data_IF_755548685071
#
_entry.id   IF_755548685071
#
_cell.length_a   1.000
_cell.length_b   1.000
_cell.length_c   1.000
_cell.angle_alpha   90.00
_cell.angle_beta   90.00
_cell.angle_gamma   90.00
#
_symmetry.space_group_name_H-M   'P 1'
#
loop_
_entity.id
_entity.type
_entity.pdbx_description
1 polymer ?
#
# COMPACT_ATOMS: atom_id res chain seq x y z
N UNK A 1 -9.91 7.59 -4.48
CA UNK A 1 -9.39 6.83 -3.77
C UNK A 1 -9.17 5.93 -5.19
N UNK A 2 -8.22 5.09 -5.05
CA UNK A 2 -7.01 4.12 -5.98
C UNK A 2 -7.90 2.79 -5.46
N UNK A 3 -8.07 1.96 -6.41
CA UNK A 3 -8.02 0.85 -6.28
C UNK A 3 -7.03 -0.16 -7.25
N UNK A 4 -6.71 -1.15 -6.70
CA UNK A 4 -5.86 -2.32 -7.64
C UNK A 4 -5.64 -3.54 -7.28
N UNK A 5 -5.40 -4.22 -7.37
CA UNK A 5 -4.85 -5.91 -7.24
C UNK A 5 -3.02 -5.88 -6.99
N UNK A 6 -3.25 -6.15 -5.46
CA UNK A 6 -1.64 -6.35 -5.20
C UNK A 6 -1.50 -7.72 -5.20
N UNK A 7 -2.28 -8.72 -5.11
CA UNK A 7 -1.66 -10.18 -5.97
C UNK A 7 -3.44 -10.78 -6.20
N UNK A 8 -3.02 -12.14 -7.06
CA UNK A 8 -4.09 -12.36 -7.63
C UNK A 8 -5.48 -13.22 -6.36
N UNK A 9 -6.70 -12.47 -6.39
CA UNK A 9 -7.54 -12.31 -5.44
C UNK A 9 -7.26 -11.46 -3.96
N UNK A 10 -6.42 -10.53 -4.20
CA UNK A 10 -6.39 -9.73 -3.42
C UNK A 10 -6.63 -8.09 -3.66
N UNK A 11 -7.48 -7.30 -3.25
CA UNK A 11 -8.00 -6.14 -3.73
C UNK A 11 -7.64 -5.63 -3.02
N UNK A 12 -6.75 -3.80 -2.99
CA UNK A 12 -6.77 -3.19 -2.21
C UNK A 12 -6.84 -1.59 -2.75
N UNK A 13 -8.19 -0.76 -1.77
CA UNK A 13 -8.38 0.52 -1.45
C UNK A 13 -7.31 1.23 -0.67
N UNK A 14 -7.34 2.45 -1.43
CA UNK A 14 -5.86 3.35 -0.99
C UNK A 14 -6.82 4.62 -0.76
N UNK A 15 -6.63 5.30 -0.01
CA UNK A 15 -7.12 6.99 -0.40
C UNK A 15 -5.86 7.64 -0.71
N UNK A 16 -6.09 8.67 -1.42
CA UNK A 16 -4.71 9.55 -2.42
C UNK A 16 -4.55 10.60 -0.93
N UNK A 17 -5.61 11.54 -0.85
CA UNK A 17 -5.98 12.58 0.00
C UNK A 17 -4.96 12.16 1.54
N UNK A 18 -5.83 10.97 1.88
CA UNK A 18 -5.50 10.58 3.43
C UNK A 18 -4.91 9.35 3.13
N UNK A 19 -3.89 8.78 3.45
CA UNK A 19 -3.32 7.82 3.30
C UNK A 19 -3.90 6.21 4.20
N UNK A 20 -5.13 6.36 3.73
CA UNK A 20 -5.72 4.94 4.33
C UNK A 20 -5.99 3.90 3.44
N UNK A 21 -5.91 2.85 4.07
CA UNK A 21 -5.92 1.56 3.05
C UNK A 21 -6.33 -0.08 3.55
N UNK A 22 -7.31 -0.52 2.83
CA UNK A 22 -8.13 -1.57 3.25
C UNK A 22 -7.83 -2.58 2.39
N UNK A 23 -7.64 -3.93 2.91
CA UNK A 23 -7.39 -5.00 1.94
C UNK A 23 -8.39 -6.11 2.17
N UNK A 24 -9.33 -6.59 0.63
CA UNK A 24 -9.79 -7.13 0.42
C UNK A 24 -10.40 -8.75 -0.30
N UNK A 25 -11.49 -9.83 -0.47
CA UNK A 25 -11.32 -10.67 -1.57
C UNK A 25 -11.99 -10.27 -3.04
N UNK A 26 -13.21 -9.35 -2.92
CA UNK A 26 -13.25 -8.65 -4.14
C UNK A 26 -13.21 -7.11 -4.00
N UNK A 27 -13.70 -6.30 -4.94
CA UNK A 27 -13.71 -4.76 -5.75
C UNK A 27 -14.44 -4.24 -4.78
N UNK A 28 -15.54 -4.63 -4.91
CA UNK A 28 -17.09 -4.23 -4.20
C UNK A 28 -16.75 -4.19 -2.43
N UNK A 29 -15.76 -5.27 -1.94
CA UNK A 29 -15.81 -5.44 -0.83
C UNK A 29 -14.81 -4.44 0.20
N UNK A 30 -13.83 -4.10 -0.98
CA UNK A 30 -12.61 -3.51 -0.62
C UNK A 30 -13.35 -1.34 -0.80
N UNK A 31 -14.16 -1.37 -1.42
CA UNK A 31 -15.08 -0.27 -1.42
C UNK A 31 -15.68 0.03 -0.78
N UNK A 32 -16.64 -1.03 -0.13
CA UNK A 32 -17.59 -0.95 0.95
C UNK A 32 -16.48 -0.50 2.33
N UNK A 33 -15.48 -1.48 2.72
CA UNK A 33 -14.74 -1.42 3.66
C UNK A 33 -13.97 -0.37 4.12
N UNK A 34 -13.38 0.62 2.76
CA UNK A 34 -12.47 1.72 3.11
C UNK A 34 -13.98 2.72 3.36
N UNK A 35 -14.98 2.80 2.70
CA UNK A 35 -15.89 3.65 3.01
C UNK A 35 -16.58 3.70 4.67
N UNK A 36 -16.66 2.89 5.22
CA UNK A 36 -17.20 2.12 5.92
C UNK A 36 -15.67 2.98 7.11
N UNK A 37 -14.51 2.04 7.05
CA UNK A 37 -13.11 2.90 7.80
C UNK A 37 -13.48 4.75 7.88
N UNK A 38 -13.56 5.22 6.87
CA UNK A 38 -13.66 7.10 6.40
C UNK A 38 -14.47 7.31 7.25
N UNK A 39 -15.60 6.90 7.29
CA UNK A 39 -17.10 7.27 8.01
C UNK A 39 -16.78 6.94 9.50
N UNK A 40 -16.28 6.20 10.17
CA UNK A 40 -15.54 6.04 11.09
C UNK A 40 -14.58 6.32 11.82
N UNK A 41 -13.73 6.91 11.09
CA UNK A 41 -12.49 7.60 11.57
C UNK A 41 -13.24 9.35 11.24
N UNK A 42 -14.27 9.63 10.64
CA UNK A 42 -14.61 11.10 10.15
C UNK A 42 -15.85 11.37 11.63
N UNK A 43 -16.57 10.30 12.11
CA UNK A 43 -17.25 10.04 13.33
C UNK A 43 -16.37 10.27 14.52
N UNK A 44 -15.35 10.01 14.94
CA UNK A 44 -14.55 9.68 15.62
C UNK A 44 -13.91 10.44 15.92
N UNK A 45 -13.42 11.56 14.73
CA UNK A 45 -12.28 12.87 14.91
C UNK A 45 -13.51 13.81 15.33
N UNK A 46 -14.41 13.95 14.61
CA UNK A 46 -15.75 14.74 14.91
C UNK A 46 -16.25 14.87 16.28
N UNK A 47 -16.32 13.48 17.22
CA UNK A 47 -16.19 13.57 18.57
C UNK A 47 -15.38 13.93 19.78
N UNK A 48 -14.21 13.94 19.11
CA UNK A 48 -12.88 14.51 20.13
C UNK A 48 -12.81 16.27 19.63
N UNK A 49 -13.32 17.06 18.95
CA UNK A 49 -12.97 18.44 18.33
C UNK A 49 -11.98 18.24 17.54
N UNK A 50 -11.84 17.18 16.37
CA UNK A 50 -10.71 17.07 15.53
C UNK A 50 -10.94 17.58 14.13
N UNK A 51 -10.15 18.00 13.15
CA UNK A 51 -10.28 17.69 11.82
C UNK A 51 -10.54 16.58 11.13
N UNK A 52 -11.68 16.11 10.55
CA UNK A 52 -11.74 14.63 10.00
C UNK A 52 -10.29 14.19 9.22
N UNK A 53 -10.19 12.98 9.27
CA UNK A 53 -8.63 12.64 8.52
C UNK A 53 -7.46 13.06 9.07
N UNK A 54 -7.04 14.36 10.16
CA UNK A 54 -5.81 15.05 10.34
C UNK A 54 -4.77 14.02 10.27
N UNK A 55 -4.91 13.13 11.23
CA UNK A 55 -4.01 12.21 11.17
C UNK A 55 -3.22 11.57 10.20
N UNK A 56 -4.35 11.47 9.08
CA UNK A 56 -3.45 10.94 7.87
C UNK A 56 -3.39 11.69 6.71
N UNK A 57 -1.98 11.96 6.99
CA UNK A 57 -1.39 12.50 5.50
C UNK A 57 -1.26 12.10 4.00
N UNK A 58 -1.05 12.38 2.58
CA UNK A 58 -1.47 12.22 1.64
C UNK A 58 -0.24 10.77 1.07
N UNK A 59 -1.06 10.06 0.39
CA UNK A 59 -0.07 8.73 0.10
C UNK A 59 0.52 9.17 -1.03
N UNK A 60 1.64 8.41 -0.98
CA UNK A 60 3.20 8.27 -1.99
C UNK A 60 2.52 8.71 -3.40
N UNK A 61 3.20 9.39 -3.62
CA UNK A 61 3.07 10.04 -5.45
C UNK A 61 2.61 9.15 -6.52
N UNK A 62 3.28 7.97 -6.20
CA UNK A 62 3.42 7.15 -7.36
C UNK A 62 1.52 6.44 -7.39
N UNK A 63 0.85 6.21 -6.10
CA UNK A 63 -0.55 6.36 -6.28
C UNK A 63 -1.31 6.65 -7.06
N UNK A 64 -0.59 8.33 -6.78
CA UNK A 64 -1.47 9.55 -7.99
C UNK A 64 -0.89 9.14 -8.99
N UNK A 65 -0.15 8.93 -9.46
CA UNK A 65 0.39 8.59 -10.85
C UNK A 65 -0.17 7.34 -10.89
N UNK A 66 -0.67 6.34 -10.34
CA UNK A 66 -1.35 5.50 -11.11
C UNK A 66 -2.89 5.55 -11.00
N UNK A 67 -3.51 6.59 -10.21
CA UNK A 67 -4.86 6.62 -10.46
C UNK A 67 -4.76 7.67 -11.69
N UNK A 68 -3.69 8.89 -11.86
CA UNK A 68 -4.09 9.21 -13.12
C UNK A 68 -4.41 8.60 -14.57
N UNK A 69 -3.65 7.61 -14.41
CA UNK A 69 -3.65 6.14 -15.56
C UNK A 69 -5.05 5.28 -15.25
N UNK A 70 -5.85 5.64 -14.23
CA UNK A 70 -6.85 4.65 -13.54
C UNK A 70 -8.06 4.82 -14.44
N UNK A 71 -9.26 4.00 -14.26
CA UNK A 71 -10.48 3.97 -15.05
C UNK A 71 -11.40 4.62 -13.86
N UNK A 72 -12.19 5.52 -14.10
CA UNK A 72 -12.76 6.16 -13.00
C UNK A 72 -13.93 5.46 -12.79
N UNK A 73 -14.43 4.55 -11.61
CA UNK A 73 -15.48 3.55 -11.32
C UNK A 73 -16.97 4.58 -11.41
N UNK A 74 -17.78 3.78 -11.85
CA UNK A 74 -19.39 5.08 -11.87
C UNK A 74 -19.66 5.38 -10.10
N UNK A 75 -19.68 6.44 -10.00
CA UNK A 75 -20.42 6.56 -8.68
C UNK A 75 -21.59 5.65 -8.13
N UNK A 76 -21.16 5.00 -7.43
CA UNK A 76 -21.99 4.20 -6.45
C UNK A 76 -22.62 5.31 -5.75
N UNK A 77 -23.83 5.30 -6.15
CA UNK A 77 -25.17 5.39 -5.76
C UNK A 77 -25.44 5.06 -4.16
N UNK A 78 -24.62 5.90 -3.27
CA UNK A 78 -24.84 5.42 -1.68
C UNK A 78 -26.27 5.41 -1.55
N UNK A 79 -26.83 4.04 -1.45
CA UNK A 79 -28.54 3.83 -0.69
C UNK A 79 -28.67 4.02 0.28
N UNK A 80 -27.69 5.30 1.00
CA UNK A 80 -27.71 5.44 2.59
C UNK A 80 -28.03 7.02 3.03
N UNK A 81 -29.03 7.10 3.15
CA UNK A 81 -29.37 8.60 3.74
C UNK A 81 -28.27 9.05 5.12
N UNK A 82 -26.99 8.75 4.96
CA UNK A 82 -26.50 9.33 6.07
C UNK A 82 -26.27 11.08 5.89
N UNK A 83 -27.33 12.04 5.88
CA UNK A 83 -27.99 13.16 6.14
C UNK A 83 -26.46 13.57 7.51
N UNK A 84 -25.27 14.31 6.69
CA UNK A 84 -24.37 14.73 7.86
C UNK A 84 -22.94 14.60 7.28
N UNK A 85 -22.64 14.54 6.16
CA UNK A 85 -21.26 13.88 5.75
C UNK A 85 -20.62 15.48 4.99
N UNK A 86 -20.26 15.91 5.42
CA UNK A 86 -19.70 17.51 4.68
C UNK A 86 -18.20 17.06 3.97
N UNK A 87 -18.21 15.61 4.10
CA UNK A 87 -16.99 14.89 3.31
C UNK A 87 -17.76 14.80 1.85
N UNK A 88 -16.69 15.45 0.83
CA UNK A 88 -17.65 15.53 -0.89
C UNK A 88 -17.30 14.03 -1.04
N UNK A 89 -17.69 13.94 -2.81
CA UNK A 89 -18.12 12.73 -3.23
C UNK A 89 -17.03 12.30 -3.10
N UNK A 90 -16.71 10.59 -2.65
CA UNK A 90 -15.46 9.85 -2.65
C UNK A 90 -15.61 9.13 -4.14
N UNK A 91 -14.35 9.61 -4.64
CA UNK A 91 -14.57 9.33 -6.18
C UNK A 91 -13.09 7.81 -5.93
N UNK A 92 -13.74 6.60 -6.28
CA UNK A 92 -13.16 5.40 -7.22
C UNK A 92 -12.46 5.54 -8.30
N UNK A 93 -10.60 5.02 -8.66
CA UNK A 93 -10.66 4.42 -9.89
C UNK A 93 -10.09 3.11 -9.50
N UNK A 94 -9.73 2.40 -10.99
CA UNK A 94 -9.79 1.30 -10.80
C UNK A 94 -8.54 1.12 -11.76
N UNK A 95 -7.18 0.80 -10.65
CA UNK A 95 -5.76 0.67 -12.27
C UNK A 95 -5.46 -0.89 -12.05
N UNK A 96 -5.38 -1.22 -13.29
CA UNK A 96 -4.85 -2.59 -13.26
C UNK A 96 -3.51 -2.95 -13.00
N UNK A 97 -2.83 -1.97 -12.75
CA UNK A 97 -1.35 -1.38 -12.51
C UNK A 97 -1.23 -2.04 -10.96
N UNK A 98 -0.23 -2.51 -10.69
CA UNK A 98 -0.06 -2.88 -8.64
C UNK A 98 1.49 -1.61 -8.61
N UNK A 99 1.02 -0.85 -8.04
CA UNK A 99 2.05 0.37 -7.48
C UNK A 99 3.25 0.05 -6.66
N UNK A 100 3.97 -0.86 -6.62
CA UNK A 100 4.97 -1.16 -6.38
C UNK A 100 6.02 -0.55 -5.69
N UNK A 101 6.22 -0.25 -5.08
CA UNK A 101 7.85 0.45 -4.80
C UNK A 101 8.98 -0.55 -5.88
N UNK A 102 9.83 0.24 -6.21
CA UNK A 102 10.62 -0.16 -6.83
C UNK A 102 11.79 -1.08 -6.23
N UNK A 103 11.69 -2.40 -6.03
CA UNK A 103 12.86 -3.07 -5.98
C UNK A 103 14.01 -2.78 -5.74
N UNK A 104 14.71 -1.74 -4.39
CA UNK A 104 16.30 -1.63 -4.67
C UNK A 104 16.76 -2.65 -5.21
N UNK A 105 17.34 -2.68 -6.01
CA UNK A 105 18.45 -3.40 -6.70
C UNK A 105 19.25 -3.66 -6.16
N UNK A 106 19.55 -5.03 -5.11
CA UNK A 106 20.49 -5.56 -4.54
C UNK A 106 21.19 -5.40 -3.18
N UNK A 107 20.39 -6.14 -2.20
CA UNK A 107 21.04 -6.87 -0.80
C UNK A 107 20.92 -8.72 -1.41
N UNK A 108 20.08 -9.55 -1.98
CA UNK A 108 20.08 -10.62 -2.32
C UNK A 108 21.30 -11.44 -3.02
N UNK A 109 21.98 -10.71 -4.03
CA UNK A 109 23.17 -11.11 -4.75
C UNK A 109 24.52 -11.19 -4.30
N UNK A 110 24.39 -10.61 -3.30
CA UNK A 110 25.96 -10.78 -2.43
C UNK A 110 26.00 -12.32 -1.75
N UNK A 111 25.29 -12.98 -1.60
CA UNK A 111 25.68 -14.45 -0.48
C UNK A 111 25.29 -15.80 -1.18
N UNK A 112 25.36 -15.41 -2.52
CA UNK A 112 25.90 -17.11 -3.77
C UNK A 112 27.07 -16.61 -4.28
N UNK A 113 28.12 -15.94 -3.58
CA UNK A 113 29.46 -16.08 -4.76
C UNK A 113 30.53 -16.13 -3.83
N UNK A 114 30.85 -17.42 -3.21
CA UNK A 114 32.02 -17.58 -2.73
C UNK A 114 31.78 -19.10 -2.44
N UNK A 115 31.72 -20.33 -3.09
CA UNK A 115 31.92 -21.28 -2.90
C UNK A 115 33.30 -22.37 -1.95
N UNK A 116 33.89 -22.83 -1.13
CA UNK A 116 34.61 -23.48 -0.43
C UNK A 116 35.77 -23.75 -1.53
N UNK A 117 37.20 -23.25 -1.15
CA UNK A 117 37.77 -24.57 -1.58
C UNK A 117 38.73 -25.10 -0.14
N UNK A 118 38.92 -25.78 0.62
CA UNK A 118 39.33 -26.47 1.37
C UNK A 118 40.58 -27.36 0.92
N UNK A 119 41.75 -27.13 2.23
CA UNK A 119 42.97 -27.60 1.68
C UNK A 119 44.31 -27.23 2.65
N UNK A 120 43.92 -28.45 3.38
CA UNK A 120 44.76 -28.77 4.73
C UNK A 120 45.90 -29.17 4.22
N UNK A 121 46.93 -28.78 4.38
CA UNK A 121 48.37 -29.86 4.48
C UNK A 121 49.39 -29.50 5.93
N UNK A 122 50.15 -30.26 6.28
CA UNK A 122 50.89 -30.08 7.68
C UNK A 122 52.04 -29.89 7.56
N UNK A 123 52.67 -29.09 8.55
CA UNK A 123 54.47 -28.93 9.00
C UNK A 123 55.62 -29.98 7.97
N UNK A 124 56.70 -29.60 8.30
CA UNK A 124 57.39 -29.13 9.22
C UNK A 124 59.33 -28.17 8.87
N UNK A 125 59.54 -27.65 9.80
CA UNK A 125 61.13 -27.76 9.54
C UNK A 125 62.37 -25.89 9.89
N UNK A 126 62.15 -25.41 10.58
CA UNK A 126 63.69 -25.29 11.74
C UNK A 126 64.07 -24.22 10.89
N UNK A 127 65.46 -23.85 11.78
CA UNK A 127 66.00 -21.97 11.98
C UNK A 127 67.03 -21.67 10.81
N UNK A 128 66.95 -19.74 11.94
CA UNK A 128 68.16 -19.28 11.44
C UNK A 128 67.76 -17.70 11.47
N UNK A 129 68.04 -16.81 12.42
CA UNK A 129 69.52 -16.53 13.29
C UNK A 129 69.14 -15.91 14.19
#
# INVERSE_FOLDING_TARGET
>A
MLVFQKLRGIWVARGLEHDLAVEGRSLESVMDLIRRLVLAHVAFDRRHGRAPLSPFGAAPQRFWRAFDRATRLPALKSSDGAAGSDLGPITFALSSEFPAEPMARSAFDRSLGRGSHAGLVARPGRPVH
#
